data_IF_886757544422
#
_entry.id   IF_886757544422
#
_cell.length_a   1.000
_cell.length_b   1.000
_cell.length_c   1.000
_cell.angle_alpha   90.00
_cell.angle_beta   90.00
_cell.angle_gamma   90.00
#
_symmetry.space_group_name_H-M   'P 1'
#
loop_
_entity.id
_entity.type
_entity.pdbx_description
1 polymer ?
#
# COMPACT_ATOMS: atom_id res chain seq x y z
N UNK A 1 -2.25 11.39 -21.63
CA UNK A 1 -2.67 9.99 -20.41
C UNK A 1 -1.97 9.74 -19.75
N UNK A 2 -1.98 10.10 -17.86
CA UNK A 2 -1.10 9.24 -17.58
C UNK A 2 -0.84 7.75 -17.24
N UNK A 3 -0.44 7.06 -18.00
CA UNK A 3 -0.54 5.60 -18.07
C UNK A 3 -0.21 4.89 -16.88
N UNK A 4 0.23 5.24 -15.54
CA UNK A 4 1.18 5.23 -14.38
C UNK A 4 0.25 6.10 -13.39
N UNK A 5 0.36 5.42 -11.81
CA UNK A 5 -0.11 6.10 -10.54
C UNK A 5 1.51 6.64 -9.92
N UNK A 6 1.16 7.86 -9.82
CA UNK A 6 2.03 8.62 -8.85
C UNK A 6 2.73 7.52 -7.70
N UNK A 7 4.15 7.10 -7.69
CA UNK A 7 4.50 6.39 -6.50
C UNK A 7 4.68 7.48 -5.46
N UNK A 8 4.89 8.42 -4.95
CA UNK A 8 4.69 9.36 -4.03
C UNK A 8 3.59 9.56 -3.95
N UNK A 9 2.43 10.07 -4.83
CA UNK A 9 1.42 10.19 -3.96
C UNK A 9 0.33 9.05 -3.39
N UNK A 10 0.69 7.72 -4.14
CA UNK A 10 -0.16 6.54 -3.40
C UNK A 10 0.62 6.31 -1.53
N UNK A 11 2.26 6.14 -2.15
CA UNK A 11 3.00 5.84 -0.69
C UNK A 11 2.55 6.99 0.37
N UNK A 12 2.24 7.98 -0.02
CA UNK A 12 2.71 9.05 0.98
C UNK A 12 1.24 9.71 1.43
N UNK A 13 0.16 9.73 0.01
CA UNK A 13 -1.12 10.91 -0.28
C UNK A 13 -0.56 12.22 -0.81
N UNK A 14 0.55 12.28 -0.72
CA UNK A 14 1.31 13.79 -0.99
C UNK A 14 2.51 13.59 -2.22
N UNK A 15 2.17 14.34 -3.03
CA UNK A 15 3.30 14.45 -4.02
C UNK A 15 3.85 15.82 -4.41
N UNK A 16 5.22 16.46 -4.36
CA UNK A 16 5.73 17.47 -4.27
C UNK A 16 5.63 18.68 -5.92
N UNK A 17 5.05 17.58 -6.39
CA UNK A 17 4.49 18.23 -7.95
C UNK A 17 3.03 18.40 -7.74
N UNK A 18 2.32 18.27 -7.05
CA UNK A 18 0.67 18.51 -7.01
C UNK A 18 0.14 18.00 -8.61
N UNK A 19 -0.39 19.09 -8.55
CA UNK A 19 -0.96 19.18 -9.95
C UNK A 19 -0.18 18.86 -11.26
N UNK A 20 1.26 19.29 -10.70
CA UNK A 20 1.86 19.71 -12.26
C UNK A 20 2.47 17.97 -12.22
N UNK A 21 2.21 17.14 -11.66
CA UNK A 21 2.47 15.89 -11.81
C UNK A 21 1.90 15.12 -12.95
N UNK A 22 3.07 14.34 -13.55
CA UNK A 22 2.47 13.50 -14.95
C UNK A 22 1.95 12.57 -14.45
N UNK A 23 1.93 12.16 -13.34
CA UNK A 23 1.19 10.82 -13.59
C UNK A 23 -0.10 10.71 -12.07
N UNK A 24 -0.89 9.75 -12.06
CA UNK A 24 -2.12 9.78 -12.04
C UNK A 24 -2.28 9.84 -10.52
N UNK A 25 -3.07 10.94 -9.42
CA UNK A 25 -2.90 10.99 -7.96
C UNK A 25 -4.23 10.75 -7.79
N UNK A 26 -4.77 9.49 -7.21
CA UNK A 26 -5.85 8.47 -6.75
C UNK A 26 -5.80 8.31 -5.61
N UNK A 27 -7.08 9.36 -4.71
CA UNK A 27 -6.50 9.26 -3.46
C UNK A 27 -7.20 7.43 -2.83
N UNK A 28 -8.35 6.94 -3.70
CA UNK A 28 -8.25 5.20 -3.21
C UNK A 28 -6.89 4.62 -3.38
N UNK A 29 -6.31 5.03 -4.04
CA UNK A 29 -5.06 3.96 -4.24
C UNK A 29 -3.70 4.55 -2.67
N UNK A 30 -3.82 4.95 -1.74
CA UNK A 30 -2.87 5.62 -1.39
C UNK A 30 -2.97 4.73 -0.26
N UNK A 31 -1.57 4.00 0.25
CA UNK A 31 -1.32 3.68 1.41
C UNK A 31 -2.09 3.72 2.39
N UNK A 32 -2.40 2.46 3.32
CA UNK A 32 -3.22 2.91 4.82
C UNK A 32 -2.74 3.40 5.85
N UNK A 33 -2.78 4.42 6.43
CA UNK A 33 -2.35 4.72 7.39
C UNK A 33 -1.81 4.14 8.86
N UNK A 34 -0.35 4.10 8.95
CA UNK A 34 0.36 3.28 9.80
C UNK A 34 -0.49 3.17 11.64
N UNK A 35 -0.80 4.71 11.25
CA UNK A 35 -0.82 5.30 12.59
C UNK A 35 -2.46 4.88 13.30
N UNK A 36 -3.33 4.76 12.06
CA UNK A 36 -4.49 4.85 12.07
C UNK A 36 -4.84 3.05 12.77
N UNK A 37 -4.11 1.99 11.75
CA UNK A 37 -4.03 0.79 12.20
C UNK A 37 -3.82 0.46 13.64
N UNK A 38 -2.94 1.17 14.03
CA UNK A 38 -2.61 1.50 15.34
C UNK A 38 -3.29 2.00 16.65
N UNK A 39 -4.74 2.77 15.95
CA UNK A 39 -5.21 3.48 16.69
C UNK A 39 -5.43 4.69 17.13
N UNK A 40 -3.97 5.47 16.82
CA UNK A 40 -3.33 6.16 17.33
C UNK A 40 -3.28 7.70 16.20
N UNK A 41 -3.93 7.51 14.71
CA UNK A 41 -4.51 8.71 13.98
C UNK A 41 -5.56 9.40 14.54
N UNK A 42 -5.39 10.55 14.98
CA UNK A 42 -6.68 11.65 15.26
C UNK A 42 -6.31 12.62 14.08
N UNK A 43 -5.71 12.64 13.02
CA UNK A 43 -5.80 13.93 12.00
C UNK A 43 -6.81 13.27 11.24
N UNK A 44 -8.57 14.44 11.22
CA UNK A 44 -9.41 14.24 9.78
C UNK A 44 -9.13 14.53 8.86
N UNK A 45 -7.67 15.38 8.62
CA UNK A 45 -7.39 15.13 7.34
C UNK A 45 -6.21 14.51 6.74
N UNK A 46 -5.82 13.38 7.35
CA UNK A 46 -4.49 12.30 6.95
C UNK A 46 -4.90 12.64 5.32
N UNK A 47 -3.51 12.01 5.22
CA UNK A 47 -3.08 12.17 3.68
C UNK A 47 -3.33 10.72 3.22
N UNK A 48 -3.06 9.93 3.94
CA UNK A 48 -3.19 8.37 4.18
C UNK A 48 -4.60 8.05 4.74
N UNK A 49 -4.96 6.69 4.04
CA UNK A 49 -6.17 5.92 3.64
C UNK A 49 -6.39 5.41 5.50
N UNK A 50 -7.87 5.72 5.87
CA UNK A 50 -8.14 5.21 6.69
C UNK A 50 -9.44 4.62 6.72
N UNK A 51 -9.16 3.25 5.48
CA UNK A 51 -10.03 2.51 5.62
C UNK A 51 -8.78 0.99 5.15
N UNK A 52 -9.39 0.01 5.69
CA UNK A 52 -8.78 -1.08 6.01
C UNK A 52 -9.40 -2.20 4.72
N UNK A 53 -8.44 -2.09 3.92
CA UNK A 53 -8.48 -2.63 2.70
C UNK A 53 -6.64 -3.54 1.92
N UNK A 54 -7.12 -4.95 2.20
CA UNK A 54 -6.34 -5.81 1.92
C UNK A 54 -5.41 -5.25 0.75
N UNK A 55 -5.75 -4.99 -0.17
CA UNK A 55 -4.91 -4.45 -1.27
C UNK A 55 -3.75 -3.29 -0.72
N UNK A 56 -4.37 -2.47 0.25
CA UNK A 56 -3.78 -1.70 0.83
C UNK A 56 -2.32 -2.20 2.09
N UNK A 57 -2.81 -3.22 2.61
CA UNK A 57 -2.20 -3.42 3.70
C UNK A 57 -1.14 -3.98 3.90
N UNK A 58 0.10 -3.50 4.61
CA UNK A 58 1.04 -4.02 4.58
C UNK A 58 1.38 -5.49 4.66
N UNK A 59 2.68 -6.21 4.45
CA UNK A 59 3.10 -7.17 4.43
C UNK A 59 3.46 -7.36 5.85
N UNK A 60 2.99 -8.80 6.52
CA UNK A 60 3.11 -8.95 7.69
C UNK A 60 4.54 -9.32 8.31
N UNK A 61 5.55 -8.69 9.06
CA UNK A 61 6.80 -9.40 8.99
C UNK A 61 7.04 -10.35 9.77
N UNK A 62 5.79 -10.62 10.71
CA UNK A 62 5.55 -11.95 11.59
C UNK A 62 5.57 -12.91 10.79
N UNK A 63 4.55 -12.73 9.85
CA UNK A 63 4.49 -13.94 9.31
C UNK A 63 5.36 -14.36 7.80
N UNK A 64 6.22 -13.59 7.84
CA UNK A 64 7.64 -13.72 6.82
C UNK A 64 8.65 -13.95 7.89
N UNK A 65 8.39 -14.32 9.04
CA UNK A 65 9.22 -14.79 9.85
C UNK A 65 8.95 -15.97 10.88
N UNK A 66 7.64 -16.50 10.52
CA UNK A 66 7.30 -17.67 10.80
C UNK A 66 6.34 -17.83 12.03
N UNK A 67 6.53 -16.75 12.53
CA UNK A 67 6.14 -16.39 14.23
C UNK A 67 4.61 -16.10 14.29
N UNK A 68 3.46 -15.29 13.40
CA UNK A 68 2.70 -14.98 13.23
C UNK A 68 1.35 -15.77 13.58
N UNK A 69 0.96 -15.66 14.91
CA UNK A 69 -0.25 -16.43 14.96
C UNK A 69 -1.32 -16.43 15.14
N UNK A 70 -1.32 -14.91 14.78
CA UNK A 70 -2.87 -14.20 15.07
C UNK A 70 -3.90 -14.41 13.72
N UNK A 71 -5.39 -15.18 13.75
CA UNK A 71 -6.34 -16.11 13.19
C UNK A 71 -6.33 -14.46 11.97
N UNK A 72 -7.03 -13.79 12.49
CA UNK A 72 -7.58 -12.11 11.71
C UNK A 72 -6.84 -11.43 11.32
N UNK A 73 -5.23 -11.83 11.25
CA UNK A 73 -4.42 -10.80 10.92
C UNK A 73 -4.54 -9.65 9.87
N UNK A 74 -4.48 -8.69 10.23
CA UNK A 74 -5.18 -7.47 8.89
C UNK A 74 -3.88 -6.96 8.16
N UNK A 75 -2.76 -7.47 8.57
CA UNK A 75 -1.72 -7.09 7.95
C UNK A 75 -1.52 -8.63 6.43
N UNK A 76 -0.94 -8.38 5.27
CA UNK A 76 -0.87 -9.78 4.33
C UNK A 76 0.12 -10.43 4.65
N UNK A 77 -0.55 -11.61 4.58
CA UNK A 77 0.34 -13.18 4.47
C UNK A 77 0.69 -13.43 3.47
N UNK A 78 1.86 -12.71 2.67
CA UNK A 78 2.39 -13.36 1.45
C UNK A 78 3.37 -14.64 1.44
N UNK A 79 3.23 -15.57 0.95
CA UNK A 79 3.86 -16.65 0.54
C UNK A 79 4.56 -16.70 -0.48
N UNK A 80 6.04 -15.99 -0.87
CA UNK A 80 6.56 -15.74 -2.20
C UNK A 80 7.97 -17.16 -2.45
N UNK A 81 7.90 -17.97 -3.59
CA UNK A 81 9.15 -18.59 -3.69
C UNK A 81 10.21 -17.91 -3.44
N UNK A 82 11.50 -18.75 -3.22
CA UNK A 82 12.53 -17.51 -2.88
C UNK A 82 12.99 -17.82 -4.27
N UNK A 83 13.23 -16.15 -4.91
CA UNK A 83 13.41 -16.11 -5.99
C UNK A 83 12.33 -15.70 -6.98
N UNK A 84 11.17 -15.98 -6.37
CA UNK A 84 9.97 -15.15 -7.39
C UNK A 84 10.63 -13.36 -7.65
N UNK A 85 10.43 -13.23 -9.20
CA UNK A 85 10.49 -12.18 -9.75
C UNK A 85 9.59 -10.74 -9.08
N UNK A 86 10.21 -9.20 -9.07
CA UNK A 86 9.79 -8.23 -8.14
C UNK A 86 8.32 -8.16 -9.14
N UNK A 87 7.56 -7.59 -9.03
CA UNK A 87 5.93 -7.03 -9.84
C UNK A 87 6.61 -5.83 -10.58
N UNK A 88 7.01 -5.92 -11.44
CA UNK A 88 7.53 -4.19 -12.13
C UNK A 88 5.88 -3.07 -12.22
N UNK A 89 4.86 -3.35 -12.30
CA UNK A 89 3.77 -2.66 -12.22
C UNK A 89 3.63 -2.49 -10.41
N UNK A 90 3.52 -2.84 -9.32
CA UNK A 90 3.97 -2.73 -8.02
C UNK A 90 5.32 -1.72 -7.81
N UNK A 91 6.52 -2.03 -8.68
CA UNK A 91 7.44 -1.62 -8.32
C UNK A 91 7.03 0.51 -9.06
N UNK A 92 6.25 0.39 -9.83
CA UNK A 92 5.56 1.62 -10.67
C UNK A 92 4.78 2.47 -9.84
N UNK A 93 4.51 1.75 -8.50
CA UNK A 93 3.44 2.18 -7.35
C UNK A 93 2.14 1.58 -7.25
N UNK A 94 1.65 0.74 -8.32
CA UNK A 94 0.44 0.23 -7.93
C UNK A 94 0.63 -1.31 -9.43
N UNK A 95 -0.39 -2.42 -8.33
CA UNK A 95 -0.43 -3.45 -9.57
C UNK A 95 -1.88 -3.84 -9.45
N UNK A 96 -2.60 -3.58 -11.13
CA UNK A 96 -3.84 -4.00 -10.54
C UNK A 96 -4.15 -5.55 -10.27
N UNK A 97 -3.31 -6.16 -10.50
CA UNK A 97 -3.65 -7.60 -9.90
C UNK A 97 -3.73 -7.94 -8.71
N UNK A 98 -2.67 -6.90 -7.51
CA UNK A 98 -2.89 -6.58 -6.36
C UNK A 98 -2.11 -8.55 -5.95
N UNK A 99 -3.17 -9.23 -5.14
CA UNK A 99 -2.83 -10.10 -4.88
C UNK A 99 -2.67 -11.33 -5.47
N UNK A 100 -3.42 -11.15 -6.63
CA UNK A 100 -3.41 -12.61 -7.46
C UNK A 100 -1.71 -12.55 -8.77
N UNK A 101 -1.31 -11.15 -8.42
CA UNK A 101 0.20 -10.73 -8.92
C UNK A 101 1.28 -11.98 -8.65
#
# INVERSE_FOLDING_TARGET
RARHFCLFFNRFGKCSAGAACPYAHDPAKVSVCLKFLRGACVDAACPLSHTLDAGKMPVCRHYLEGVCAVENCPYRHVNVARGAALCPSFQKGYCPLGAEC
#
